data_IF_892046241858
#
_entry.id   IF_892046241858
#
_cell.length_a   1.000
_cell.length_b   1.000
_cell.length_c   1.000
_cell.angle_alpha   90.00
_cell.angle_beta   90.00
_cell.angle_gamma   90.00
#
_symmetry.space_group_name_H-M   'P 1'
#
loop_
_entity.id
_entity.type
_entity.pdbx_description
1 polymer ?
#
# COMPACT_ATOMS: atom_id res chain seq x y z
N UNK A 1 -20.27 9.25 -34.46
CA UNK A 1 -20.78 9.97 -33.03
C UNK A 1 -19.41 9.10 -32.40
N UNK A 2 -18.52 10.23 -31.98
CA UNK A 2 -17.76 9.49 -30.77
C UNK A 2 -18.25 8.38 -29.59
N UNK A 3 -17.15 6.89 -29.74
CA UNK A 3 -18.17 5.95 -28.81
C UNK A 3 -17.93 6.84 -27.52
N UNK A 4 -19.18 6.53 -26.47
CA UNK A 4 -19.27 6.71 -25.14
C UNK A 4 -18.52 5.87 -24.11
N UNK A 5 -17.73 6.09 -23.62
CA UNK A 5 -17.02 5.55 -22.87
C UNK A 5 -17.54 4.63 -22.01
N UNK A 6 -17.47 3.53 -21.66
CA UNK A 6 -17.56 2.94 -19.78
C UNK A 6 -16.78 3.84 -18.63
N UNK A 7 -17.93 3.61 -17.77
CA UNK A 7 -17.73 4.37 -16.46
C UNK A 7 -16.21 3.91 -15.87
N UNK A 8 -16.00 2.53 -16.28
CA UNK A 8 -14.24 2.39 -15.66
C UNK A 8 -13.36 2.73 -16.34
N UNK A 9 -14.01 2.97 -17.89
CA UNK A 9 -12.94 3.54 -18.79
C UNK A 9 -12.65 4.71 -18.44
N UNK A 10 -13.53 5.89 -18.16
CA UNK A 10 -13.34 7.29 -17.59
C UNK A 10 -12.74 7.40 -16.17
N UNK A 11 -13.17 6.46 -15.18
CA UNK A 11 -12.74 6.57 -14.04
C UNK A 11 -11.04 6.16 -13.87
N UNK A 12 -10.73 5.05 -15.02
CA UNK A 12 -9.34 4.39 -15.09
C UNK A 12 -8.50 5.69 -15.79
N UNK A 13 -8.67 6.55 -16.29
CA UNK A 13 -8.22 7.34 -17.61
C UNK A 13 -8.43 8.77 -16.37
N UNK A 14 -9.16 9.33 -15.54
CA UNK A 14 -9.12 10.47 -14.29
C UNK A 14 -8.13 10.18 -13.32
N UNK A 15 -7.76 8.48 -13.26
CA UNK A 15 -7.11 8.26 -11.87
C UNK A 15 -5.37 8.22 -12.66
N UNK A 16 -5.11 8.06 -13.67
CA UNK A 16 -4.27 8.08 -14.27
C UNK A 16 -3.55 9.60 -14.42
N UNK A 17 -4.46 10.31 -15.00
CA UNK A 17 -4.31 12.16 -15.28
C UNK A 17 -4.08 12.48 -13.83
N UNK A 18 -5.20 12.85 -12.91
CA UNK A 18 -5.29 13.58 -12.06
C UNK A 18 -3.99 13.23 -10.47
N UNK A 19 -3.18 11.83 -10.98
CA UNK A 19 -2.44 11.09 -9.92
C UNK A 19 -1.01 11.42 -10.78
N UNK A 20 -0.96 11.81 -12.08
CA UNK A 20 0.55 11.42 -12.87
C UNK A 20 1.11 9.88 -12.93
N UNK A 21 -0.37 9.04 -12.75
CA UNK A 21 0.51 7.70 -12.59
C UNK A 21 1.65 6.66 -13.88
N UNK A 22 1.07 7.45 -14.85
CA UNK A 22 1.43 6.69 -16.07
C UNK A 22 2.33 7.66 -16.90
N UNK A 23 3.44 7.89 -17.36
CA UNK A 23 3.76 8.71 -18.37
C UNK A 23 4.47 8.00 -19.34
N UNK A 24 5.07 8.79 -20.46
CA UNK A 24 5.60 8.27 -21.98
C UNK A 24 6.69 8.12 -21.44
N UNK A 25 6.93 6.57 -22.05
CA UNK A 25 7.94 5.64 -21.97
C UNK A 25 8.09 4.76 -20.59
N UNK A 26 7.25 4.86 -20.07
CA UNK A 26 6.84 3.97 -18.87
C UNK A 26 6.92 2.40 -19.37
N UNK A 27 7.85 1.78 -18.90
CA UNK A 27 7.92 0.13 -18.82
C UNK A 27 7.08 -0.23 -17.50
N UNK A 28 6.04 -0.94 -17.74
CA UNK A 28 4.75 -1.44 -16.47
C UNK A 28 4.77 -2.63 -16.07
N UNK A 29 5.23 -3.39 -15.19
CA UNK A 29 5.10 -4.66 -14.35
C UNK A 29 3.33 -4.89 -14.07
N UNK A 30 2.72 -5.36 -14.86
CA UNK A 30 0.94 -5.71 -14.22
C UNK A 30 1.22 -7.19 -13.41
N UNK A 31 1.01 -6.87 -12.42
CA UNK A 31 0.17 -7.74 -11.81
C UNK A 31 -1.14 -8.48 -11.37
N UNK A 32 -1.24 -10.06 -12.54
CA UNK A 32 -2.29 -10.19 -13.02
C UNK A 32 -2.76 -11.98 -12.04
N UNK A 33 -3.89 -11.93 -11.44
CA UNK A 33 -3.90 -13.26 -11.10
C UNK A 33 -5.52 -13.53 -11.67
N UNK A 34 -5.95 -13.18 -12.59
CA UNK A 34 -6.99 -13.99 -13.78
C UNK A 34 -8.42 -13.27 -13.38
N UNK A 35 -8.30 -13.10 -11.46
CA UNK A 35 -9.61 -12.16 -11.62
C UNK A 35 -10.61 -11.26 -12.26
N UNK A 36 -11.16 -10.69 -12.22
CA UNK A 36 -12.46 -9.36 -12.77
C UNK A 36 -11.29 -8.24 -12.77
N UNK A 37 -10.84 -7.76 -11.53
CA UNK A 37 -10.29 -6.58 -11.61
C UNK A 37 -8.66 -6.73 -12.15
N UNK A 38 -8.26 -7.42 -12.39
CA UNK A 38 -6.62 -8.11 -12.31
C UNK A 38 -6.74 -8.19 -13.95
N UNK A 39 -8.22 -8.65 -14.63
CA UNK A 39 -8.05 -8.83 -15.98
C UNK A 39 -8.74 -7.34 -16.63
N UNK A 40 -9.99 -6.82 -16.25
CA UNK A 40 -9.80 -5.38 -16.12
C UNK A 40 -8.76 -4.31 -16.41
N UNK A 41 -7.50 -4.70 -15.24
CA UNK A 41 -6.49 -3.69 -15.26
C UNK A 41 -5.63 -3.91 -17.06
N UNK A 42 -5.29 -4.91 -16.89
CA UNK A 42 -4.66 -5.25 -17.73
C UNK A 42 -5.40 -5.12 -19.34
N UNK A 43 -6.53 -5.09 -19.62
CA UNK A 43 -7.15 -4.67 -20.79
C UNK A 43 -7.44 -3.44 -21.07
N UNK A 44 -7.64 -2.44 -19.96
CA UNK A 44 -7.16 -1.06 -20.23
C UNK A 44 -5.91 -0.58 -20.14
N UNK A 45 -5.10 -0.99 -19.74
CA UNK A 45 -3.61 -1.04 -20.00
C UNK A 45 -3.32 -1.46 -21.30
N UNK A 46 -3.65 -2.65 -21.80
CA UNK A 46 -3.42 -2.81 -23.38
C UNK A 46 -3.65 -2.20 -23.95
N UNK A 47 -5.05 -1.40 -24.08
CA UNK A 47 -6.26 -0.51 -25.09
C UNK A 47 -5.23 0.75 -25.17
N UNK A 48 -4.81 1.18 -24.03
CA UNK A 48 -4.42 2.92 -24.10
C UNK A 48 -2.72 2.46 -24.35
N UNK A 49 -2.11 1.30 -24.51
CA UNK A 49 -0.52 1.53 -24.52
C UNK A 49 0.13 2.55 -25.07
N UNK A 50 -0.75 2.18 -26.57
CA UNK A 50 -0.15 3.22 -27.73
C UNK A 50 -0.64 4.63 -27.72
N UNK A 51 -1.71 4.77 -27.09
CA UNK A 51 -1.87 5.94 -26.70
C UNK A 51 -1.22 6.98 -25.93
N UNK A 52 -0.54 6.10 -24.91
CA UNK A 52 0.36 7.30 -24.15
C UNK A 52 1.57 6.79 -23.87
N UNK A 53 1.89 5.82 -25.03
CA UNK A 53 3.76 5.72 -25.34
C UNK A 53 4.09 4.86 -23.90
N UNK A 54 3.75 3.50 -23.68
CA UNK A 54 4.41 3.00 -22.39
C UNK A 54 4.08 1.50 -22.73
N UNK A 55 4.97 0.67 -22.10
CA UNK A 55 5.18 -1.16 -22.32
C UNK A 55 4.41 -1.55 -21.13
N UNK A 56 4.13 -2.58 -21.25
CA UNK A 56 3.27 -3.62 -20.28
C UNK A 56 3.86 -4.97 -20.30
N UNK A 57 4.08 -5.87 -18.91
CA UNK A 57 4.64 -6.93 -18.69
C UNK A 57 4.22 -7.77 -17.61
N UNK A 58 3.73 -8.81 -18.25
CA UNK A 58 2.35 -9.78 -17.17
C UNK A 58 3.15 -10.53 -16.29
N UNK A 59 3.40 -9.92 -14.89
CA UNK A 59 3.49 -10.93 -13.67
C UNK A 59 2.18 -11.50 -13.16
N UNK A 60 2.20 -13.10 -13.37
CA UNK A 60 1.26 -13.94 -12.52
C UNK A 60 2.14 -14.87 -11.67
N UNK A 61 1.70 -14.79 -10.56
CA UNK A 61 1.79 -16.12 -9.28
C UNK A 61 1.10 -16.85 -8.96
N UNK A 62 1.30 -17.70 -8.89
CA UNK A 62 0.78 -19.12 -8.47
C UNK A 62 1.15 -19.72 -7.10
N UNK A 63 0.11 -19.88 -6.70
CA UNK A 63 0.49 -19.56 -5.06
C UNK A 63 0.28 -21.48 -4.54
N UNK A 64 0.00 -22.04 -5.77
CA UNK A 64 -0.61 -23.65 -5.23
C UNK A 64 -1.34 -24.16 -4.27
N UNK A 65 -2.12 -22.98 -3.99
CA UNK A 65 -3.12 -23.25 -2.66
C UNK A 65 -4.67 -23.99 -3.06
N UNK A 66 -4.73 -24.40 -4.61
CA UNK A 66 -5.90 -25.26 -5.36
C UNK A 66 -5.19 -25.98 -5.89
N UNK A 67 -6.35 -27.06 -6.42
CA UNK A 67 -6.07 -27.79 -7.90
C UNK A 67 -6.16 -27.32 -8.64
N UNK A 68 -6.75 -26.33 -8.98
CA UNK A 68 -7.29 -25.57 -10.37
C UNK A 68 -5.77 -24.25 -10.55
N UNK A 69 -5.20 -24.16 -9.75
CA UNK A 69 -4.18 -22.83 -9.99
C UNK A 69 -3.74 -22.95 -10.81
N UNK A 70 -3.55 -23.81 -11.88
CA UNK A 70 -2.36 -24.39 -13.25
C UNK A 70 -3.57 -23.72 -14.04
N UNK A 71 -4.78 -23.98 -13.95
CA UNK A 71 -5.48 -23.66 -14.94
C UNK A 71 -5.79 -21.70 -15.11
N UNK A 72 -6.09 -21.18 -13.68
CA UNK A 72 -5.82 -19.94 -13.75
C UNK A 72 -4.57 -19.25 -14.29
N UNK A 73 -3.60 -20.16 -13.99
CA UNK A 73 -1.85 -19.84 -14.79
C UNK A 73 -1.70 -19.93 -16.71
N UNK A 74 -2.47 -20.86 -16.58
CA UNK A 74 -2.74 -21.19 -18.59
C UNK A 74 -3.66 -20.20 -19.06
N UNK A 75 -5.09 -19.76 -18.74
CA UNK A 75 -6.22 -18.67 -18.54
C UNK A 75 -5.10 -17.50 -18.92
N UNK A 76 -4.30 -16.75 -18.12
CA UNK A 76 -3.34 -15.45 -17.81
C UNK A 76 -2.34 -15.69 -19.43
N UNK A 77 -2.10 -16.60 -19.04
CA UNK A 77 -0.78 -16.95 -20.15
C UNK A 77 -1.40 -17.11 -21.51
N UNK A 78 -2.81 -17.66 -22.06
CA UNK A 78 -3.06 -17.43 -23.07
C UNK A 78 -3.90 -16.00 -23.46
N UNK A 79 -4.55 -15.33 -22.04
CA UNK A 79 -4.45 -14.14 -22.98
C UNK A 79 -3.52 -13.28 -23.23
N UNK A 80 -2.39 -13.23 -23.00
CA UNK A 80 -0.98 -12.71 -22.93
C UNK A 80 -0.57 -13.19 -24.66
N UNK A 81 -0.35 -14.26 -24.94
CA UNK A 81 -0.29 -14.72 -25.94
C UNK A 81 -1.09 -14.35 -27.14
N UNK A 82 -2.12 -14.45 -26.98
CA UNK A 82 -3.26 -13.77 -28.04
C UNK A 82 -2.95 -12.19 -28.04
N UNK A 83 -2.68 -11.81 -26.92
CA UNK A 83 -2.43 -9.82 -26.89
C UNK A 83 -1.36 -9.61 -27.76
N UNK A 84 -0.05 -10.48 -27.42
CA UNK A 84 1.22 -10.13 -27.85
C UNK A 84 1.96 -9.38 -26.40
N UNK A 85 1.38 -9.54 -25.27
CA UNK A 85 2.12 -9.16 -24.07
C UNK A 85 3.16 -10.26 -23.52
N UNK A 86 4.66 -9.37 -23.26
CA UNK A 86 5.70 -10.57 -22.53
C UNK A 86 4.73 -10.82 -21.05
N UNK A 87 4.89 -12.51 -20.75
CA UNK A 87 4.17 -13.01 -19.76
C UNK A 87 5.40 -13.66 -18.63
N UNK A 88 5.19 -13.39 -17.15
CA UNK A 88 6.26 -14.03 -16.30
C UNK A 88 5.11 -14.92 -15.95
N UNK A 89 5.51 -16.11 -15.24
CA UNK A 89 4.82 -16.91 -13.83
C UNK A 89 6.21 -17.05 -13.10
N UNK A 90 5.51 -17.09 -11.86
CA UNK A 90 6.29 -18.01 -10.26
C UNK A 90 5.32 -18.56 -9.37
N UNK A 91 5.85 -20.09 -9.11
CA UNK A 91 4.65 -21.00 -8.77
C UNK A 91 5.80 -20.91 -6.99
N UNK A 92 4.90 -20.89 -6.45
CA UNK A 92 4.96 -20.63 -5.02
C UNK A 92 3.98 -21.53 -3.94
N UNK A 93 4.98 -22.42 -3.26
CA UNK A 93 4.08 -23.23 -2.02
C UNK A 93 3.91 -22.44 -0.66
N UNK A 94 3.11 -21.55 -0.97
CA UNK A 94 2.14 -20.57 0.12
C UNK A 94 2.27 -21.47 1.47
N UNK A 95 1.62 -22.11 1.53
CA UNK A 95 1.65 -22.92 2.77
C UNK A 95 2.59 -23.87 3.66
N UNK A 96 3.65 -24.15 2.84
CA UNK A 96 5.05 -24.62 3.12
C UNK A 96 5.64 -23.09 3.79
N UNK A 97 6.29 -22.08 3.06
CA UNK A 97 6.81 -21.12 3.67
C UNK A 97 6.01 -20.11 4.52
N UNK A 98 5.14 -20.70 4.76
CA UNK A 98 4.09 -20.04 6.35
C UNK A 98 4.07 -20.48 6.81
N UNK A 99 4.68 -21.99 6.89
CA UNK A 99 4.94 -23.01 8.22
C UNK A 99 6.12 -23.15 8.68
N UNK A 100 6.53 -22.38 7.75
CA UNK A 100 8.50 -22.40 7.78
C UNK A 100 8.75 -21.12 8.37
N UNK A 101 8.38 -20.31 8.28
CA UNK A 101 7.95 -18.71 8.35
C UNK A 101 7.72 -18.19 10.02
N UNK A 102 6.50 -18.72 10.13
CA UNK A 102 5.48 -18.88 11.46
C UNK A 102 4.41 -17.58 11.29
N UNK A 103 4.24 -17.48 9.94
CA UNK A 103 3.39 -16.48 9.47
C UNK A 103 2.32 -16.45 8.62
N UNK A 104 1.05 -15.44 8.73
CA UNK A 104 -0.06 -15.97 7.85
C UNK A 104 0.00 -16.32 6.34
N UNK A 105 -0.43 -16.81 5.52
CA UNK A 105 -0.18 -17.11 4.46
C UNK A 105 -0.88 -15.98 3.67
N UNK A 106 -1.54 -15.30 3.83
CA UNK A 106 -1.68 -14.53 3.46
C UNK A 106 -1.04 -13.31 3.07
N UNK A 107 -0.09 -13.16 4.40
CA UNK A 107 1.22 -12.46 4.22
C UNK A 107 2.30 -12.47 3.39
N UNK A 108 2.42 -14.15 3.63
CA UNK A 108 3.21 -14.90 2.84
C UNK A 108 3.18 -14.92 0.95
N UNK A 109 1.61 -14.87 1.02
CA UNK A 109 1.74 -14.77 -0.54
C UNK A 109 1.71 -13.34 -1.27
N UNK A 110 1.21 -12.17 0.04
CA UNK A 110 1.45 -11.11 -0.39
C UNK A 110 3.05 -10.81 -0.85
N UNK A 111 3.83 -11.08 0.31
CA UNK A 111 5.54 -11.13 0.60
C UNK A 111 6.10 -11.56 -1.14
N UNK A 112 5.88 -12.66 -1.43
CA UNK A 112 6.21 -13.37 -2.38
C UNK A 112 5.85 -12.80 -4.22
N UNK A 113 4.60 -12.57 -3.97
CA UNK A 113 4.25 -11.72 -5.20
C UNK A 113 4.77 -10.18 -5.56
N UNK A 114 5.20 -9.37 -4.50
CA UNK A 114 6.04 -7.86 -4.40
C UNK A 114 7.18 -8.04 -4.92
N UNK A 115 8.11 -9.53 -4.08
CA UNK A 115 9.30 -9.96 -4.59
C UNK A 115 9.38 -10.34 -5.84
N UNK A 116 8.45 -10.72 -6.35
CA UNK A 116 8.47 -11.59 -8.22
C UNK A 116 8.62 -10.53 -8.70
N UNK A 117 7.30 -9.25 -8.25
CA UNK A 117 7.14 -7.94 -9.22
C UNK A 117 8.76 -7.08 -9.19
N UNK A 118 9.29 -7.23 -8.42
CA UNK A 118 10.26 -6.58 -8.23
C UNK A 118 11.24 -7.03 -9.03
N UNK A 119 11.54 -8.56 -8.92
CA UNK A 119 12.87 -9.44 -9.73
C UNK A 119 12.12 -9.01 -11.44
N UNK A 120 10.93 -9.15 -11.68
CA UNK A 120 10.59 -8.42 -13.05
C UNK A 120 11.18 -7.65 -13.42
N UNK A 121 10.85 -6.51 -12.14
CA UNK A 121 11.16 -5.12 -12.86
C UNK A 121 12.79 -4.81 -13.23
N UNK A 122 13.38 -5.59 -12.28
CA UNK A 122 14.67 -5.35 -12.40
C UNK A 122 15.57 -6.17 -13.51
N UNK A 123 14.82 -7.52 -14.08
CA UNK A 123 15.09 -8.05 -15.46
C UNK A 123 14.76 -7.57 -16.65
N UNK A 124 13.39 -6.64 -16.50
CA UNK A 124 12.86 -5.91 -17.61
C UNK A 124 13.35 -4.28 -17.92
N UNK A 125 14.10 -3.62 -17.20
CA UNK A 125 14.32 -2.44 -16.65
C UNK A 125 12.73 -1.74 -16.71
N UNK A 126 11.82 -2.54 -15.77
CA UNK A 126 10.93 -1.69 -15.51
C UNK A 126 10.30 -0.76 -14.25
N UNK A 127 9.86 0.44 -14.49
CA UNK A 127 9.72 1.49 -13.39
C UNK A 127 8.59 1.59 -12.45
N UNK A 128 7.67 0.71 -13.01
CA UNK A 128 6.52 0.48 -12.92
C UNK A 128 5.82 -0.66 -12.39
N UNK A 129 5.21 -0.88 -11.07
CA UNK A 129 4.13 -2.08 -10.64
C UNK A 129 2.93 -1.24 -11.10
N UNK A 130 1.81 -1.97 -11.57
CA UNK A 130 0.66 -1.98 -11.76
C UNK A 130 -0.29 -3.28 -10.95
N UNK A 131 -1.31 -2.76 -9.96
CA UNK A 131 -2.14 -3.62 -9.34
C UNK A 131 -3.45 -2.89 -9.19
N UNK A 132 -4.15 -3.71 -9.45
CA UNK A 132 -5.81 -4.33 -9.52
C UNK A 132 -6.64 -3.54 -8.40
N UNK A 133 -5.92 -3.15 -7.19
CA UNK A 133 -6.82 -2.46 -6.17
C UNK A 133 -8.08 -1.60 -6.92
N UNK A 134 -9.54 -2.01 -5.83
CA UNK A 134 -10.61 -0.93 -6.22
C UNK A 134 -10.91 -0.57 -5.17
N UNK A 135 -11.88 0.05 -5.32
CA UNK A 135 -12.82 1.13 -4.18
C UNK A 135 -13.05 0.30 -2.94
N UNK A 136 -13.51 -0.55 -3.40
CA UNK A 136 -13.78 -2.14 -2.27
C UNK A 136 -12.64 -2.26 -1.38
N UNK A 137 -11.47 -2.36 -2.40
CA UNK A 137 -10.13 -2.83 -1.55
C UNK A 137 -10.02 -1.53 -0.70
N UNK A 138 -9.66 -0.80 -1.36
CA UNK A 138 -9.91 0.92 -0.31
C UNK A 138 -10.37 0.98 1.21
N UNK A 139 -11.94 0.61 0.87
CA UNK A 139 -13.02 0.70 1.76
C UNK A 139 -12.56 -0.67 2.84
N UNK A 140 -12.49 -1.74 2.47
CA UNK A 140 -11.99 -2.78 3.10
C UNK A 140 -11.02 -2.85 4.17
N UNK A 141 -10.00 -2.12 3.74
CA UNK A 141 -8.87 -1.44 4.41
C UNK A 141 -9.14 -0.50 5.37
N UNK A 142 -10.14 0.61 4.81
CA UNK A 142 -9.74 1.19 5.89
C UNK A 142 -10.32 0.99 6.74
N UNK A 143 -11.96 0.25 6.82
CA UNK A 143 -12.21 -0.44 8.29
C UNK A 143 -11.43 -1.50 8.95
N UNK A 144 -10.58 -2.16 8.78
CA UNK A 144 -9.71 -3.26 9.31
C UNK A 144 -8.51 -2.11 9.61
N UNK A 145 -8.02 -1.45 9.21
CA UNK A 145 -6.92 -0.38 10.11
C UNK A 145 -7.73 0.33 11.28
N UNK A 146 -9.09 0.62 10.84
CA UNK A 146 -9.61 1.47 12.14
C UNK A 146 -10.02 0.28 13.06
N UNK A 147 -10.76 -0.94 12.61
CA UNK A 147 -10.64 -2.40 13.84
C UNK A 147 -9.48 -2.49 14.17
N UNK A 148 -8.33 -1.88 14.11
CA UNK A 148 -6.61 -2.68 14.98
C UNK A 148 -6.10 -1.38 15.94
N UNK A 149 -6.98 -0.06 15.20
CA UNK A 149 -6.70 1.16 15.72
C UNK A 149 -5.11 1.57 15.09
N UNK A 150 -5.17 2.77 14.34
CA UNK A 150 -4.82 3.91 13.47
C UNK A 150 -4.87 4.83 14.08
N UNK A 151 -3.59 5.69 13.35
CA UNK A 151 -3.64 6.68 12.94
C UNK A 151 -3.98 7.57 11.71
N UNK A 152 -3.91 8.42 11.14
CA UNK A 152 -4.25 9.40 9.84
C UNK A 152 -3.81 8.13 8.46
N UNK A 153 -2.25 7.88 8.88
CA UNK A 153 -1.19 7.22 7.68
C UNK A 153 -2.62 5.71 7.43
N UNK A 154 -3.18 5.06 8.60
CA UNK A 154 -3.75 3.84 8.07
C UNK A 154 -5.05 4.18 7.48
N UNK A 155 -6.02 5.45 7.87
CA UNK A 155 -6.93 5.67 7.66
C UNK A 155 -7.12 5.97 5.77
N UNK A 156 -5.76 6.89 5.84
CA UNK A 156 -6.22 7.31 4.07
C UNK A 156 -6.37 5.94 3.17
N UNK A 157 -6.19 5.13 3.62
CA UNK A 157 -6.82 3.33 2.53
C UNK A 157 -5.37 3.32 2.01
N UNK A 158 -5.94 2.89 0.87
CA UNK A 158 -5.29 2.40 -0.05
C UNK A 158 -5.12 3.38 -1.46
N UNK A 159 -3.76 4.24 -1.45
CA UNK A 159 -3.48 5.87 -2.18
C UNK A 159 -3.31 5.07 -3.90
N UNK A 160 -3.85 5.71 -4.49
CA UNK A 160 -3.56 5.46 -6.14
C UNK A 160 -1.99 5.40 -6.58
N UNK A 161 -1.72 5.92 -5.88
CA UNK A 161 0.01 5.55 -5.81
C UNK A 161 1.06 5.44 -4.32
N UNK A 162 2.24 4.91 -4.37
CA UNK A 162 2.88 4.57 -3.27
C UNK A 162 4.35 4.47 -3.83
N UNK A 163 5.46 4.62 -3.22
CA UNK A 163 6.74 4.76 -3.43
C UNK A 163 6.77 5.12 -4.74
N UNK A 164 7.13 6.66 -4.84
CA UNK A 164 7.15 7.79 -5.73
C UNK A 164 6.66 7.06 -6.83
N UNK A 165 5.26 6.79 -7.09
CA UNK A 165 4.91 6.33 -8.15
C UNK A 165 5.34 4.98 -8.73
N UNK A 166 6.26 4.10 -8.21
CA UNK A 166 6.48 2.89 -8.37
C UNK A 166 5.84 2.11 -8.13
N UNK A 167 4.57 1.97 -7.01
CA UNK A 167 3.19 1.30 -7.33
C UNK A 167 2.13 1.81 -7.92
N UNK A 168 1.31 1.24 -8.63
CA UNK A 168 0.35 2.61 -8.88
C UNK A 168 -1.15 1.49 -9.57
N UNK A 169 -2.00 2.32 -9.24
CA UNK A 169 -3.58 1.69 -8.81
C UNK A 169 -4.58 2.22 -9.88
N UNK A 170 -5.00 2.23 -10.74
CA UNK A 170 -5.27 2.86 -12.09
C UNK A 170 -6.98 2.44 -11.51
N UNK A 171 -7.27 1.28 -10.60
CA UNK A 171 -8.59 1.07 -10.87
C UNK A 171 -9.24 1.42 -8.90
N UNK A 172 -8.31 2.33 -8.65
CA UNK A 172 -8.94 2.64 -7.33
C UNK A 172 -10.28 2.90 -6.73
N UNK A 173 -10.23 3.71 -7.84
CA UNK A 173 -11.64 4.81 -8.06
C UNK A 173 -12.98 4.00 -8.71
N UNK A 174 -12.38 2.68 -8.94
CA UNK A 174 -13.88 1.85 -9.63
C UNK A 174 -14.53 1.23 -8.55
N UNK A 175 -15.29 0.68 -8.48
CA UNK A 175 -16.34 -0.07 -7.84
C UNK A 175 -16.48 -1.58 -7.99
N UNK A 176 -16.44 -2.33 -6.93
CA UNK A 176 -16.68 -4.11 -8.06
C UNK A 176 -17.93 -3.98 -9.04
N UNK A 177 -19.05 -3.81 -8.51
CA UNK A 177 -19.75 -4.00 -9.70
C UNK A 177 -19.85 -3.42 -11.03
N UNK A 178 -19.22 -2.11 -11.00
CA UNK A 178 -18.67 -1.45 -12.41
C UNK A 178 -17.62 -2.15 -13.19
N UNK A 179 -16.47 -2.71 -11.98
CA UNK A 179 -15.39 -3.88 -12.93
C UNK A 179 -16.13 -5.12 -13.49
N UNK A 180 -17.34 -6.11 -12.66
CA UNK A 180 -18.20 -6.88 -13.16
C UNK A 180 -18.34 -6.94 -14.67
N UNK A 181 -19.20 -5.48 -14.77
CA UNK A 181 -20.01 -4.89 -15.58
C UNK A 181 -19.65 -5.22 -17.11
N UNK A 182 -18.47 -4.34 -16.68
CA UNK A 182 -17.26 -4.04 -17.47
C UNK A 182 -16.52 -5.16 -18.15
N UNK A 183 -16.25 -6.32 -17.38
CA UNK A 183 -15.80 -7.74 -18.00
C UNK A 183 -17.38 -8.00 -18.69
N UNK A 184 -18.74 -7.88 -18.96
CA UNK A 184 -19.27 -8.63 -19.37
C UNK A 184 -19.80 -8.29 -20.79
N UNK A 185 -19.51 -6.53 -20.64
CA UNK A 185 -19.61 -5.73 -22.00
C UNK A 185 -18.30 -6.01 -22.53
N UNK A 186 -17.91 -6.31 -22.80
CA UNK A 186 -16.20 -6.63 -23.33
C UNK A 186 -16.06 -8.27 -23.01
N UNK A 187 -16.97 -9.27 -22.62
CA UNK A 187 -16.61 -10.34 -23.12
C UNK A 187 -15.58 -11.08 -22.81
N UNK A 188 -15.05 -10.63 -21.49
CA UNK A 188 -14.26 -10.75 -20.87
C UNK A 188 -14.52 -12.09 -20.15
N UNK A 189 -13.95 -12.96 -19.92
CA UNK A 189 -14.26 -14.44 -18.89
C UNK A 189 -13.48 -14.30 -17.80
N UNK A 190 -13.39 -13.88 -16.66
CA UNK A 190 -12.73 -13.86 -15.06
C UNK A 190 -12.85 -15.17 -14.82
N UNK A 191 -11.70 -15.84 -13.76
CA UNK A 191 -11.65 -16.54 -13.32
C UNK A 191 -12.25 -16.12 -11.75
N UNK A 192 -13.19 -17.09 -10.96
CA UNK A 192 -13.42 -16.87 -9.70
C UNK A 192 -13.31 -17.59 -8.61
N UNK A 193 -12.25 -16.83 -7.91
CA UNK A 193 -11.71 -17.79 -6.71
C UNK A 193 -12.83 -17.90 -5.53
N UNK A 194 -12.82 -19.09 -5.58
CA UNK A 194 -14.32 -19.45 -4.63
C UNK A 194 -13.37 -19.90 -2.93
N UNK A 195 -12.60 -19.43 -2.78
CA UNK A 195 -11.96 -19.11 -1.38
C UNK A 195 -12.47 -17.69 -1.10
N UNK A 196 -12.77 -16.80 -1.78
CA UNK A 196 -13.57 -15.53 -1.26
C UNK A 196 -14.71 -15.62 -0.97
N UNK A 197 -15.12 -16.76 -0.93
CA UNK A 197 -16.45 -16.89 0.44
C UNK A 197 -16.16 -17.17 1.69
N UNK A 198 -15.47 -18.04 1.77
CA UNK A 198 -14.74 -18.27 3.25
C UNK A 198 -14.53 -17.52 3.94
N UNK A 199 -14.77 -17.08 5.51
CA UNK A 199 -14.64 -16.17 6.41
C UNK A 199 -13.37 -16.53 7.29
N UNK A 200 -12.25 -17.44 6.95
CA UNK A 200 -11.27 -17.31 7.63
C UNK A 200 -10.14 -16.45 8.08
N UNK A 201 -10.74 -15.36 6.98
CA UNK A 201 -9.57 -14.13 7.11
C UNK A 201 -10.60 -12.90 6.96
N UNK A 202 -9.78 -12.27 8.57
CA UNK A 202 -10.58 -10.98 8.98
C UNK A 202 -10.86 -10.22 7.78
N UNK A 203 -10.34 -9.63 6.29
CA UNK A 203 -10.84 -9.26 5.30
C UNK A 203 -11.89 -9.45 4.74
N UNK A 204 -12.10 -11.05 4.95
CA UNK A 204 -13.24 -12.03 4.03
C UNK A 204 -14.71 -11.60 5.13
N UNK A 205 -14.12 -11.77 6.41
CA UNK A 205 -15.31 -11.15 7.45
C UNK A 205 -15.65 -9.80 7.13
N UNK A 206 -14.83 -8.89 7.01
CA UNK A 206 -15.35 -7.35 6.93
C UNK A 206 -15.88 -7.38 4.92
N UNK A 207 -15.55 -8.15 4.23
CA UNK A 207 -16.34 -7.91 2.93
C UNK A 207 -17.65 -8.65 2.97
N UNK A 208 -18.17 -9.74 3.77
CA UNK A 208 -19.04 -10.79 3.06
C UNK A 208 -20.14 -10.43 4.32
N UNK A 209 -19.55 -9.61 5.60
CA UNK A 209 -20.40 -9.42 6.78
C UNK A 209 -21.07 -8.12 7.33
N UNK A 210 -19.71 -7.23 7.23
CA UNK A 210 -19.89 -5.85 7.96
C UNK A 210 -20.06 -4.85 7.01
N UNK A 211 -19.51 -5.20 5.71
CA UNK A 211 -19.58 -4.40 4.49
C UNK A 211 -21.17 -4.51 4.08
N UNK A 212 -21.91 -5.35 3.70
CA UNK A 212 -23.20 -5.43 3.84
C UNK A 212 -24.17 -5.38 4.61
N UNK A 213 -23.91 -5.21 6.20
CA UNK A 213 -25.01 -4.69 7.29
C UNK A 213 -24.59 -2.94 7.16
N UNK A 214 -23.28 -2.39 6.97
CA UNK A 214 -23.29 -1.62 6.94
C UNK A 214 -24.18 -0.88 5.04
N UNK A 215 -24.00 -1.48 4.50
CA UNK A 215 -24.92 -1.13 3.21
C UNK A 215 -26.24 -0.92 3.98
N UNK A 216 -26.87 -1.63 4.33
CA UNK A 216 -28.24 -1.64 5.51
C UNK A 216 -28.32 -0.04 6.13
N UNK A 217 -27.39 0.64 6.61
CA UNK A 217 -27.55 1.82 7.37
C UNK A 217 -27.12 2.76 6.20
N UNK A 218 -26.46 2.36 5.12
CA UNK A 218 -25.97 3.71 3.98
C UNK A 218 -25.48 2.44 3.21
N UNK A 219 -26.41 2.63 1.74
CA UNK A 219 -26.51 1.87 0.06
C UNK A 219 -24.85 2.30 -0.39
N UNK A 220 -24.52 3.47 0.06
CA UNK A 220 -23.41 4.57 -0.67
C UNK A 220 -22.15 4.23 0.04
N UNK A 221 -21.87 3.03 1.41
CA UNK A 221 -20.68 2.97 2.21
C UNK A 221 -19.68 3.39 1.59
N UNK A 222 -19.50 2.26 0.86
CA UNK A 222 -18.27 2.24 -0.76
C UNK A 222 -17.46 3.59 -0.46
N UNK A 223 -18.20 4.23 -1.60
CA UNK A 223 -17.89 5.58 -1.86
C UNK A 223 -17.80 6.79 -1.01
N UNK A 224 -18.95 6.57 0.16
CA UNK A 224 -18.35 7.45 1.79
C UNK A 224 -17.29 7.26 2.26
N UNK A 225 -16.64 6.00 2.62
CA UNK A 225 -15.09 5.41 2.87
C UNK A 225 -13.87 6.05 1.73
N UNK A 226 -14.22 5.77 0.73
CA UNK A 226 -13.10 6.01 -0.23
C UNK A 226 -13.81 7.65 -0.50
N UNK A 227 -14.51 8.55 -0.20
CA UNK A 227 -14.12 10.06 0.07
C UNK A 227 -13.57 10.54 1.03
N UNK A 228 -14.05 9.93 2.05
CA UNK A 228 -13.44 10.47 3.80
C UNK A 228 -12.17 9.70 3.48
N UNK A 229 -11.48 8.21 2.80
CA UNK A 229 -9.89 8.45 2.64
C UNK A 229 -9.02 9.40 1.96
N UNK A 230 -9.54 10.11 1.22
CA UNK A 230 -9.09 11.22 0.07
C UNK A 230 -9.02 12.04 1.10
N UNK A 231 -10.21 12.53 1.60
CA UNK A 231 -10.10 13.79 2.76
C UNK A 231 -8.84 14.11 3.68
N UNK A 232 -8.63 12.29 4.46
CA UNK A 232 -8.09 11.81 5.30
C UNK A 232 -6.42 12.13 5.21
N UNK A 233 -6.30 11.90 3.44
CA UNK A 233 -4.91 11.55 2.88
C UNK A 233 -4.56 13.04 2.63
N UNK A 234 -5.55 13.87 2.08
CA UNK A 234 -5.05 15.24 1.80
C UNK A 234 -4.58 16.25 3.17
N UNK A 235 -5.17 15.95 4.33
CA UNK A 235 -4.86 16.32 5.07
C UNK A 235 -3.64 15.52 5.72
N UNK A 236 -3.28 14.56 5.72
CA UNK A 236 -1.57 13.50 6.32
C UNK A 236 -0.73 14.27 5.65
N UNK A 237 -0.88 13.91 3.65
CA UNK A 237 0.27 14.82 2.97
C UNK A 237 0.60 16.35 3.38
N UNK A 238 -0.23 16.98 3.91
CA UNK A 238 -0.15 18.24 4.38
C UNK A 238 0.56 18.33 5.56
N UNK A 239 0.51 17.75 6.40
CA UNK A 239 0.94 17.36 7.93
C UNK A 239 2.37 16.77 7.92
N UNK A 240 2.55 16.22 6.70
CA UNK A 240 3.87 15.05 6.15
C UNK A 240 4.80 16.24 5.59
N UNK A 241 3.93 17.04 4.67
CA UNK A 241 4.96 18.25 3.87
C UNK A 241 5.55 19.15 5.44
N UNK A 242 4.82 19.80 6.04
CA UNK A 242 5.28 20.58 6.89
C UNK A 242 6.20 19.95 8.19
N UNK A 243 5.63 18.69 8.32
CA UNK A 243 6.56 17.96 9.42
C UNK A 243 8.30 18.14 8.72
N UNK A 244 8.38 17.45 7.41
CA UNK A 244 9.17 17.49 6.68
C UNK A 244 10.37 18.99 6.90
N UNK A 245 9.28 20.16 6.31
CA UNK A 245 10.10 21.33 6.37
C UNK A 245 10.70 21.37 7.71
N UNK A 246 10.06 21.54 9.12
CA UNK A 246 10.19 22.13 10.30
C UNK A 246 11.28 21.01 10.66
N UNK A 247 11.25 19.36 10.12
CA UNK A 247 12.49 18.50 10.09
C UNK A 247 13.66 19.15 9.95
N UNK A 248 13.90 19.56 8.72
CA UNK A 248 14.89 19.86 8.00
C UNK A 248 15.45 21.46 8.49
N UNK A 249 14.50 21.89 9.21
CA UNK A 249 14.85 23.27 10.36
C UNK A 249 16.00 22.91 11.60
N UNK A 250 15.03 22.33 12.88
CA UNK A 250 15.44 21.80 13.88
C UNK A 250 16.08 20.70 14.14
N UNK A 251 16.30 19.74 12.85
CA UNK A 251 17.29 18.45 13.39
C UNK A 251 18.58 17.96 12.62
N UNK A 252 19.21 17.43 13.36
CA UNK A 252 20.56 17.46 12.67
C UNK A 252 20.33 15.76 12.46
N UNK A 253 20.94 15.07 11.33
CA UNK A 253 20.54 13.45 11.02
C UNK A 253 21.81 13.39 10.94
N UNK A 254 22.75 12.38 11.37
CA UNK A 254 24.02 11.59 11.28
C UNK A 254 23.06 9.94 11.27
N UNK A 255 24.16 9.12 10.71
CA UNK A 255 24.42 8.12 10.70
C UNK A 255 23.24 7.10 11.35
N UNK A 256 23.40 7.27 12.66
CA UNK A 256 22.54 6.25 13.18
C UNK A 256 22.14 7.50 14.11
N UNK A 257 21.36 8.45 14.18
CA UNK A 257 21.15 9.85 15.10
C UNK A 257 20.49 10.84 14.81
N UNK A 258 19.39 11.17 15.43
CA UNK A 258 18.92 12.46 15.00
C UNK A 258 18.66 13.22 16.27
N UNK A 259 19.33 14.29 15.92
CA UNK A 259 19.46 15.11 17.17
C UNK A 259 18.14 16.46 16.46
N UNK A 260 17.37 16.82 17.42
CA UNK A 260 16.19 17.70 17.80
C UNK A 260 16.60 19.03 18.16
N UNK A 261 16.49 20.46 18.46
CA UNK A 261 16.53 21.31 19.11
C UNK A 261 15.01 21.10 19.88
N UNK A 262 15.36 21.67 21.06
CA UNK A 262 14.26 21.11 22.11
C UNK A 262 13.63 22.72 21.96
N UNK A 263 14.22 23.81 21.98
CA UNK A 263 13.79 25.03 21.97
C UNK A 263 12.50 25.37 21.38
N UNK A 264 13.00 25.04 19.78
CA UNK A 264 12.20 25.07 18.74
C UNK A 264 10.66 23.98 18.45
N UNK A 265 11.36 22.65 18.99
CA UNK A 265 10.43 21.57 18.98
C UNK A 265 9.30 22.07 20.31
N UNK A 266 9.18 22.12 21.41
CA UNK A 266 8.58 22.50 22.57
C UNK A 266 7.23 23.28 22.27
N UNK A 267 7.68 24.15 21.40
CA UNK A 267 6.68 25.57 20.60
C UNK A 267 5.99 25.06 19.92
N UNK A 268 5.88 23.64 18.99
CA UNK A 268 5.03 23.45 17.91
C UNK A 268 3.94 22.79 18.75
N UNK A 269 2.95 22.89 17.74
CA UNK A 269 1.83 22.34 17.76
C UNK A 269 2.12 20.77 18.11
N UNK A 270 0.99 19.85 19.21
CA UNK A 270 1.41 18.73 19.41
C UNK A 270 1.70 17.50 18.31
N UNK A 271 0.74 17.92 17.23
CA UNK A 271 0.43 16.85 15.80
C UNK A 271 1.84 17.04 15.23
N UNK A 272 2.14 18.51 15.23
CA UNK A 272 3.98 18.29 14.70
C UNK A 272 5.04 17.43 15.27
N UNK A 273 4.90 17.86 16.37
CA UNK A 273 5.75 17.18 17.75
C UNK A 273 6.25 15.48 17.20
N UNK A 274 4.74 14.68 16.88
CA UNK A 274 4.54 13.80 17.46
C UNK A 274 5.35 13.46 15.69
N UNK A 275 4.60 14.23 14.41
CA UNK A 275 5.03 13.99 13.21
C UNK A 275 6.45 13.79 12.91
N UNK A 276 7.42 15.13 13.47
CA UNK A 276 8.47 14.60 13.40
C UNK A 276 9.39 13.82 14.34
N UNK A 277 8.85 13.05 15.55
CA UNK A 277 9.60 11.88 16.44
C UNK A 277 9.16 10.56 14.88
N UNK A 278 8.19 10.89 14.09
CA UNK A 278 7.48 9.54 13.22
C UNK A 278 8.69 9.78 12.24
N UNK A 279 8.88 10.66 11.53
CA UNK A 279 9.82 11.12 10.82
C UNK A 279 11.53 10.89 11.19
N UNK A 280 11.75 11.00 12.26
CA UNK A 280 13.12 10.74 13.36
C UNK A 280 13.26 9.10 13.04
N UNK A 281 12.23 8.83 13.42
CA UNK A 281 12.47 7.31 13.20
C UNK A 281 12.44 6.52 12.18
N UNK A 282 11.50 6.95 11.31
CA UNK A 282 11.70 6.90 9.84
C UNK A 282 12.76 6.67 9.22
N UNK A 283 13.81 7.67 9.26
CA UNK A 283 14.58 8.31 8.87
C UNK A 283 15.81 7.04 9.14
N UNK A 284 15.61 6.70 10.57
CA UNK A 284 16.74 5.70 11.24
C UNK A 284 16.63 4.19 11.01
N UNK A 285 15.12 3.88 10.92
CA UNK A 285 14.99 2.60 10.72
C UNK A 285 14.46 1.76 9.72
N UNK A 286 14.12 3.40 8.52
CA UNK A 286 13.66 2.34 7.36
C UNK A 286 11.70 2.27 7.62
N UNK A 287 11.74 2.37 8.74
CA UNK A 287 10.05 2.57 9.14
C UNK A 287 9.54 2.76 10.27
N UNK A 288 8.23 2.62 10.21
CA UNK A 288 7.79 3.25 11.81
C UNK A 288 6.61 1.95 12.21
N UNK A 289 7.10 0.63 12.26
CA UNK A 289 6.71 -0.41 12.32
C UNK A 289 6.64 -0.84 14.20
N UNK A 290 5.64 -1.16 14.11
CA UNK A 290 5.81 -1.67 15.87
C UNK A 290 5.86 -0.74 17.21
N UNK A 291 6.08 1.12 16.75
CA UNK A 291 6.02 1.98 17.18
C UNK A 291 4.66 2.33 17.44
N UNK A 292 4.33 2.44 19.06
CA UNK A 292 3.46 2.71 19.29
C UNK A 292 2.46 4.13 19.77
N UNK A 293 1.92 4.71 19.21
CA UNK A 293 1.31 6.12 20.19
C UNK A 293 1.84 6.21 21.49
N UNK A 294 1.99 5.22 22.09
CA UNK A 294 2.19 5.71 24.06
C UNK A 294 3.79 6.11 23.70
N UNK A 295 4.69 5.02 22.47
CA UNK A 295 5.78 5.46 22.29
C UNK A 295 6.57 6.52 22.11
N UNK A 296 5.56 6.85 21.26
CA UNK A 296 5.34 9.09 20.67
C UNK A 296 4.94 9.66 21.94
N UNK A 297 4.38 9.18 22.33
CA UNK A 297 3.72 9.96 23.74
C UNK A 297 4.50 10.15 25.01
N UNK A 298 5.88 9.08 25.41
CA UNK A 298 6.58 8.70 26.12
C UNK A 298 7.76 10.06 26.21
N UNK A 299 8.22 9.72 24.11
CA UNK A 299 9.44 10.42 24.06
C UNK A 299 8.85 12.05 23.88
N UNK A 300 7.47 12.34 23.71
CA UNK A 300 6.93 13.73 24.52
C UNK A 300 7.59 14.27 25.82
N UNK A 301 6.60 13.61 26.25
CA UNK A 301 7.09 13.53 27.40
C UNK A 301 8.20 14.20 28.11
N UNK A 302 9.19 12.99 27.34
CA UNK A 302 10.79 13.17 27.82
C UNK A 302 11.23 14.21 27.06
N UNK A 303 10.94 14.95 25.97
CA UNK A 303 11.33 16.39 25.62
C UNK A 303 11.07 17.34 26.22
N UNK A 304 9.86 17.14 26.29
CA UNK A 304 8.75 18.58 27.34
C UNK A 304 9.45 18.48 28.95
N UNK A 305 9.79 17.60 29.35
CA UNK A 305 9.96 17.60 30.91
C UNK A 305 11.35 18.23 30.83
N UNK A 306 12.26 18.08 29.78
CA UNK A 306 13.96 18.52 29.59
C UNK A 306 15.20 17.68 30.82
N UNK A 307 14.30 16.50 31.54
CA UNK A 307 15.09 16.00 32.78
C UNK A 307 16.08 15.18 32.23
N UNK A 308 17.60 15.85 32.05
CA UNK A 308 19.46 15.01 32.13
C UNK A 308 18.76 13.97 32.24
N UNK A 309 19.67 13.25 31.70
CA UNK A 309 20.27 11.84 32.37
C UNK A 309 19.28 10.86 32.22
N UNK A 310 17.49 11.14 31.47
CA UNK A 310 16.88 9.96 31.44
C UNK A 310 16.42 9.77 29.65
N UNK A 311 16.37 8.48 29.46
CA UNK A 311 16.40 7.97 28.62
C UNK A 311 14.74 6.62 28.63
N UNK A 312 14.65 6.83 27.23
CA UNK A 312 13.65 5.52 26.80
C UNK A 312 13.83 4.52 25.78
N UNK A 313 14.31 3.44 25.82
CA UNK A 313 14.12 2.42 24.92
C UNK A 313 13.32 1.26 24.47
N UNK A 314 12.75 1.79 23.30
CA UNK A 314 11.87 1.15 22.42
C UNK A 314 12.18 0.05 21.32
N UNK A 315 12.25 -1.06 21.44
CA UNK A 315 13.07 -2.17 20.80
C UNK A 315 14.53 -1.92 20.79
N UNK A 316 14.62 -1.11 19.06
CA UNK A 316 15.69 -1.03 18.82
C UNK A 316 16.12 0.70 18.70
N UNK A 317 14.94 1.68 19.55
CA UNK A 317 15.18 2.93 19.28
C UNK A 317 15.33 3.55 20.69
N UNK A 318 16.72 4.27 20.93
CA UNK A 318 16.69 5.01 21.94
C UNK A 318 16.63 6.05 22.26
N UNK A 319 15.45 6.92 22.59
CA UNK A 319 15.53 8.56 23.04
C UNK A 319 16.19 8.95 24.39
N UNK A 320 16.70 9.62 24.28
CA UNK A 320 17.50 10.66 25.50
C UNK A 320 17.51 12.44 24.88
N UNK A 321 17.24 12.94 26.63
CA UNK A 321 17.60 14.11 26.53
C UNK A 321 18.82 14.57 26.95
N UNK A 322 19.95 15.46 26.29
CA UNK A 322 20.88 15.94 26.53
C UNK A 322 21.31 17.14 25.90
N UNK A 323 21.84 18.08 26.70
CA UNK A 323 22.28 19.37 26.57
C UNK A 323 21.35 20.34 25.57
N UNK A 324 19.95 20.43 25.73
CA UNK A 324 18.93 20.83 25.28
C UNK A 324 18.52 20.24 23.77
N UNK A 325 19.06 19.21 24.06
CA UNK A 325 18.70 18.34 22.10
C UNK A 325 17.88 17.31 22.73
N UNK A 326 16.80 16.74 22.02
CA UNK A 326 16.09 15.10 21.97
C UNK A 326 17.30 14.25 20.92
N UNK A 327 17.63 13.25 21.31
CA UNK A 327 18.39 12.64 20.40
C UNK A 327 17.80 11.58 20.24
N UNK A 328 17.38 10.71 19.30
CA UNK A 328 16.76 9.78 18.84
C UNK A 328 17.55 8.72 18.03
N UNK A 329 17.91 7.76 18.45
CA UNK A 329 19.32 6.90 17.63
C UNK A 329 18.84 4.75 17.67
N UNK A 330 19.53 4.68 17.01
CA UNK A 330 19.09 2.89 16.81
C UNK A 330 19.95 2.21 17.99
N UNK A 331 19.73 1.39 18.71
CA UNK A 331 20.26 1.07 19.52
C UNK A 331 20.88 -0.65 19.33
N UNK A 332 22.53 -0.29 18.94
CA UNK A 332 22.82 -1.49 18.51
C UNK A 332 22.82 -2.58 19.17
N UNK A 333 22.46 -2.53 20.68
CA UNK A 333 22.53 -4.10 21.73
C UNK A 333 21.58 -4.93 21.46
N UNK A 334 20.55 -4.99 20.75
CA UNK A 334 19.16 -5.92 20.34
C UNK A 334 20.33 -6.49 18.82
N UNK A 335 20.72 -6.14 17.95
CA UNK A 335 20.99 -6.25 16.75
C UNK A 335 21.63 -7.64 17.39
N UNK A 336 22.26 -8.05 18.16
CA UNK A 336 23.22 -9.28 18.13
C UNK A 336 22.19 -10.37 18.56
N UNK A 337 21.09 -10.18 19.34
CA UNK A 337 20.75 -11.14 20.19
C UNK A 337 19.06 -11.46 19.01
N UNK A 338 19.13 -11.39 17.76
CA UNK A 338 18.00 -11.57 17.11
C UNK A 338 18.46 -12.34 15.81
N UNK A 339 20.20 -13.07 15.60
CA UNK A 339 20.23 -13.95 14.91
C UNK A 339 20.44 -15.15 15.31
#
# INVERSE_FOLDING_TARGET
>A
MAKRLNIVEEKFLDTIKNNNLINSGDKIVVGVSGGPDSLTLLTLLNKYKSKFNYEIIVAHVNHLIRKDSTDDEQFVENYCKKNGIKFYCKRVNVQEIAKQQKKGEEEVGRNERYKFFDEICEKENANKIAIAHNMNDNAETMILNLIRGTGLNGLEGIQPSQYNNRFIRPLINCNRNEIEDFCKENNLEPRIDSTNKENIYKRNIIRNKLIPFLKELNPNIIETLSRTSVIIAENNEFIQKEAQKNFNKITELKSNLVEIDLKDFNKMPIAMRKAIIQLSIDKLNGNIRNISKKNIDDIIKLAENNIGNKYIIYKNIKAEVKKGKLKIQINERQIENSN
#
